data_IF_392205391953
#
_entry.id   IF_392205391953
#
_cell.length_a   1.000
_cell.length_b   1.000
_cell.length_c   1.000
_cell.angle_alpha   90.00
_cell.angle_beta   90.00
_cell.angle_gamma   90.00
#
_symmetry.space_group_name_H-M   'P 1'
#
loop_
_entity.id
_entity.type
_entity.pdbx_description
1 polymer ?
#
# COMPACT_ATOMS: atom_id res chain seq x y z
N UNK A 1 18.80 -12.23 -9.19
CA UNK A 1 17.48 -12.46 -9.58
C UNK A 1 16.42 -11.15 -8.11
N UNK A 2 15.25 -11.06 -8.85
CA UNK A 2 14.60 -10.76 -7.75
C UNK A 2 14.30 -11.18 -6.47
N UNK A 3 14.25 -12.37 -6.91
CA UNK A 3 14.46 -13.77 -5.08
C UNK A 3 15.73 -12.75 -4.50
N UNK A 4 16.51 -12.93 -5.19
CA UNK A 4 17.91 -12.38 -4.48
C UNK A 4 17.95 -11.09 -3.56
N UNK A 5 17.41 -10.23 -4.20
CA UNK A 5 16.95 -8.82 -3.95
C UNK A 5 16.27 -8.41 -2.57
N UNK A 6 15.01 -9.42 -2.69
CA UNK A 6 14.03 -9.21 -1.61
C UNK A 6 14.29 -9.97 -0.98
N UNK A 7 15.26 -10.93 -0.68
CA UNK A 7 16.37 -11.72 0.48
C UNK A 7 17.14 -10.80 1.21
N UNK A 8 17.66 -9.64 0.39
CA UNK A 8 18.24 -8.86 1.33
C UNK A 8 18.06 -7.92 2.32
N UNK A 9 16.54 -7.83 1.95
CA UNK A 9 15.09 -7.27 3.35
C UNK A 9 14.82 -7.86 4.26
N UNK A 10 14.51 -9.85 3.78
CA UNK A 10 14.15 -10.27 4.48
C UNK A 10 15.05 -10.68 5.41
N UNK A 11 16.07 -11.12 5.51
CA UNK A 11 17.19 -11.54 5.92
C UNK A 11 17.64 -10.29 6.87
N UNK A 12 17.83 -9.10 6.60
CA UNK A 12 17.51 -7.71 7.36
C UNK A 12 16.60 -7.60 8.29
N UNK A 13 15.01 -7.36 8.35
CA UNK A 13 13.90 -7.96 8.77
C UNK A 13 14.16 -8.95 9.78
N UNK A 14 14.51 -10.33 9.64
CA UNK A 14 14.85 -11.43 10.37
C UNK A 14 15.42 -11.27 11.29
N UNK A 15 16.06 -10.19 11.56
CA UNK A 15 17.36 -10.26 12.72
C UNK A 15 16.60 -9.04 13.62
N UNK A 16 16.14 -9.57 15.09
CA UNK A 16 15.87 -8.30 15.77
C UNK A 16 16.84 -8.42 16.91
N UNK A 17 17.32 -6.82 16.94
CA UNK A 17 18.24 -6.96 17.72
C UNK A 17 17.71 -5.41 19.39
N UNK A 18 16.24 -5.13 19.34
CA UNK A 18 15.76 -4.76 20.33
C UNK A 18 13.92 -5.04 20.08
N UNK A 19 13.47 -4.77 21.10
CA UNK A 19 11.96 -5.17 21.40
C UNK A 19 12.04 -3.35 21.77
N UNK A 20 10.67 -2.77 21.07
CA UNK A 20 10.68 -1.71 20.85
C UNK A 20 9.41 -1.21 21.74
N UNK A 21 8.58 -2.20 21.95
CA UNK A 21 7.59 -2.80 22.99
C UNK A 21 7.81 -3.52 24.31
N UNK A 22 8.15 -2.62 25.18
CA UNK A 22 8.87 -3.11 26.45
C UNK A 22 10.20 -2.99 26.39
N UNK A 23 10.99 -2.08 25.79
CA UNK A 23 12.06 -1.51 25.93
C UNK A 23 13.73 -2.06 26.63
N UNK A 24 13.24 -3.15 25.85
CA UNK A 24 15.02 -4.10 26.07
C UNK A 24 15.46 -4.74 24.96
N UNK A 25 16.49 -5.11 25.08
CA UNK A 25 17.60 -5.96 24.16
C UNK A 25 16.91 -7.43 23.58
N UNK A 26 16.71 -7.53 22.29
CA UNK A 26 15.82 -8.82 21.84
C UNK A 26 16.54 -9.57 21.26
N UNK A 27 17.07 -10.16 20.79
CA UNK A 27 18.61 -11.32 20.26
C UNK A 27 17.64 -12.50 19.85
N UNK A 28 17.22 -12.12 18.52
CA UNK A 28 16.65 -12.86 17.88
C UNK A 28 16.67 -13.61 16.05
N UNK A 29 16.86 -14.13 16.02
CA UNK A 29 17.22 -14.06 14.13
C UNK A 29 16.17 -15.37 13.73
N UNK A 30 15.36 -14.65 12.93
CA UNK A 30 14.43 -15.29 12.29
C UNK A 30 14.99 -15.52 10.64
N UNK A 31 16.26 -14.68 10.21
CA UNK A 31 16.44 -14.44 8.92
C UNK A 31 16.63 -15.67 8.46
N UNK A 32 17.01 -16.85 8.14
CA UNK A 32 16.83 -17.70 7.89
C UNK A 32 15.79 -18.74 7.40
N UNK A 33 14.99 -18.45 8.32
CA UNK A 33 13.23 -19.05 8.14
C UNK A 33 12.60 -18.09 7.20
N UNK A 34 12.75 -16.65 7.42
CA UNK A 34 12.40 -15.63 6.29
C UNK A 34 13.09 -15.73 4.85
N UNK A 35 14.15 -16.24 4.69
CA UNK A 35 14.98 -16.38 3.35
C UNK A 35 14.46 -17.86 2.63
N UNK A 36 14.45 -18.81 3.49
CA UNK A 36 13.87 -19.84 3.14
C UNK A 36 12.09 -19.82 2.65
N UNK A 37 11.16 -19.02 2.88
CA UNK A 37 10.18 -18.45 3.36
C UNK A 37 9.60 -17.76 1.94
N UNK A 38 11.12 -17.36 1.78
CA UNK A 38 10.84 -16.75 0.44
C UNK A 38 10.50 -17.38 -1.11
N UNK A 39 9.13 -16.90 -1.52
CA UNK A 39 8.90 -18.39 -3.02
C UNK A 39 9.90 -17.92 -4.22
N UNK A 40 10.11 -19.21 -4.92
CA UNK A 40 11.05 -18.92 -6.17
C UNK A 40 10.97 -18.41 -7.24
N UNK A 41 9.51 -17.93 -7.37
CA UNK A 41 8.93 -17.27 -9.11
C UNK A 41 8.35 -15.61 -7.56
N UNK A 42 8.92 -14.45 -7.93
CA UNK A 42 8.56 -13.41 -7.74
C UNK A 42 7.81 -12.74 -8.48
N UNK A 43 6.78 -12.46 -7.66
CA UNK A 43 5.38 -11.93 -8.69
C UNK A 43 5.20 -10.23 -8.34
N UNK A 44 4.40 -9.53 -9.04
CA UNK A 44 3.78 -8.18 -8.61
C UNK A 44 3.53 -7.96 -7.30
N UNK A 45 2.60 -9.15 -6.66
CA UNK A 45 1.69 -9.44 -5.91
C UNK A 45 2.58 -9.85 -4.48
N UNK A 46 3.60 -10.67 -4.89
CA UNK A 46 4.79 -10.56 -3.58
C UNK A 46 5.59 -9.66 -3.25
N UNK A 47 5.70 -8.55 -4.31
CA UNK A 47 6.27 -7.52 -4.39
C UNK A 47 5.32 -6.29 -3.40
N UNK A 48 4.22 -6.36 -3.73
CA UNK A 48 3.30 -5.41 -3.27
C UNK A 48 3.00 -5.78 -1.68
N UNK A 49 3.17 -7.00 -1.16
CA UNK A 49 2.85 -7.34 -0.05
C UNK A 49 4.31 -6.86 0.86
N UNK A 50 5.48 -7.13 -0.07
CA UNK A 50 6.93 -6.80 0.73
C UNK A 50 7.06 -5.43 1.51
N UNK A 51 6.80 -4.66 0.17
CA UNK A 51 6.48 -3.17 -0.21
C UNK A 51 5.81 -2.67 1.18
N UNK A 52 4.31 -3.11 1.51
CA UNK A 52 3.80 -2.79 2.63
C UNK A 52 4.22 -3.07 3.97
N UNK A 53 4.81 -4.19 3.91
CA UNK A 53 5.46 -4.52 5.51
C UNK A 53 6.95 -3.28 5.41
N UNK A 54 7.46 -3.09 4.25
CA UNK A 54 8.51 -2.22 4.96
C UNK A 54 8.66 -0.78 4.86
N UNK A 55 7.55 -0.38 4.18
CA UNK A 55 7.15 1.25 4.02
C UNK A 55 5.79 1.37 4.75
N UNK A 56 5.83 0.71 5.57
CA UNK A 56 4.69 0.65 6.09
C UNK A 56 4.34 2.17 7.04
N UNK A 57 2.75 2.99 6.41
CA UNK A 57 3.74 4.54 7.26
C UNK A 57 4.32 5.66 6.64
N UNK A 58 4.80 5.36 5.89
CA UNK A 58 5.13 6.27 4.68
C UNK A 58 4.89 7.03 3.49
N UNK A 59 3.39 6.37 2.97
CA UNK A 59 2.78 7.63 1.80
C UNK A 59 3.29 6.41 0.79
N UNK A 60 3.81 5.45 0.39
CA UNK A 60 4.04 5.09 -0.59
C UNK A 60 2.83 3.84 -1.23
N UNK A 61 1.83 3.56 0.00
CA UNK A 61 0.80 2.57 -0.54
C UNK A 61 0.00 3.01 -1.59
N UNK A 62 -0.37 4.04 -1.90
CA UNK A 62 -1.52 4.15 -2.87
C UNK A 62 -1.24 4.64 -4.02
N UNK A 63 0.33 5.29 -4.46
CA UNK A 63 0.81 5.27 -5.38
C UNK A 63 1.39 3.91 -6.06
N UNK A 64 1.54 2.69 -5.02
CA UNK A 64 2.13 1.65 -5.20
C UNK A 64 0.63 0.67 -6.33
N UNK A 65 -0.14 1.13 -5.08
CA UNK A 65 -1.36 -0.01 -5.95
C UNK A 65 -1.87 0.60 -7.08
N UNK A 66 -2.24 2.16 -7.56
CA UNK A 66 -2.42 2.69 -8.16
C UNK A 66 -1.30 2.21 -9.84
N UNK A 67 0.00 2.91 -9.63
CA UNK A 67 1.07 2.84 -10.74
C UNK A 67 1.55 1.24 -10.95
N UNK A 68 0.68 0.35 -10.24
CA UNK A 68 0.33 -1.14 -10.50
C UNK A 68 -1.09 -2.22 -11.09
N UNK A 69 -1.78 -0.89 -11.54
CA UNK A 69 -3.20 -1.04 -11.22
C UNK A 69 -4.02 -2.40 -10.54
N UNK A 70 -3.35 -2.39 -9.23
CA UNK A 70 -3.85 -3.45 -8.02
C UNK A 70 -4.82 -2.63 -6.93
N UNK A 71 -5.23 -1.07 -7.41
CA UNK A 71 -5.32 -0.90 -6.37
C UNK A 71 -6.76 -1.37 -6.22
N UNK A 72 -8.20 -1.03 -7.63
CA UNK A 72 -8.93 -2.08 -6.97
C UNK A 72 -9.20 -3.26 -6.55
N UNK A 73 -8.46 -4.08 -7.06
CA UNK A 73 -8.06 -5.74 -6.12
C UNK A 73 -8.03 -5.32 -4.70
N UNK A 74 -6.62 -5.04 -4.52
CA UNK A 74 -6.32 -4.88 -2.70
C UNK A 74 -7.28 -3.67 -1.95
N UNK A 75 -7.45 -2.79 -2.36
CA UNK A 75 -8.14 -1.83 -1.48
C UNK A 75 -9.49 -2.00 -1.58
N UNK A 76 -10.02 -2.88 -3.07
CA UNK A 76 -11.87 -3.30 -2.37
C UNK A 76 -11.94 -3.82 -0.69
N UNK A 77 -11.54 -4.91 -0.26
CA UNK A 77 -11.41 -5.21 1.31
C UNK A 77 -10.42 -4.87 1.98
N UNK A 78 -10.49 -4.43 3.06
CA UNK A 78 -9.25 -4.81 4.18
C UNK A 78 -9.81 -4.61 5.47
N UNK A 79 -9.03 -5.11 6.35
CA UNK A 79 -8.99 -5.74 7.62
C UNK A 79 -8.23 -4.69 8.89
N UNK A 80 -8.94 -3.73 9.65
CA UNK A 80 -8.52 -3.22 10.90
C UNK A 80 -8.83 -3.55 11.95
N UNK A 81 -8.58 -3.06 13.08
CA UNK A 81 -9.47 -2.92 14.67
C UNK A 81 -10.14 -1.37 14.67
N UNK A 82 -11.25 -1.31 15.52
CA UNK A 82 -11.53 0.34 15.44
C UNK A 82 -10.66 1.33 16.33
N UNK A 83 -10.85 2.58 16.01
CA UNK A 83 -9.71 3.77 16.77
C UNK A 83 -9.78 3.74 18.37
N UNK A 84 -10.29 2.89 19.03
CA UNK A 84 -10.53 3.33 20.70
C UNK A 84 -9.29 2.23 21.09
N UNK A 85 -8.81 2.60 22.69
CA UNK A 85 -7.64 2.43 22.79
C UNK A 85 -8.08 0.80 23.24
N UNK A 86 -7.37 -0.41 22.83
CA UNK A 86 -7.45 -1.58 23.48
C UNK A 86 -8.71 -2.15 22.45
N UNK A 87 -9.33 -1.82 21.37
CA UNK A 87 -10.27 -2.65 20.69
C UNK A 87 -8.77 -3.33 19.78
N UNK A 88 -9.33 -4.99 19.95
CA UNK A 88 -8.72 -5.92 19.08
C UNK A 88 -9.35 -6.55 18.40
N UNK A 89 -10.92 -5.95 17.97
CA UNK A 89 -11.85 -7.02 17.25
C UNK A 89 -11.37 -6.50 15.82
N UNK A 90 -11.07 -7.58 15.25
CA UNK A 90 -11.01 -6.93 13.22
C UNK A 90 -11.82 -6.67 13.22
N UNK A 91 -12.43 -5.65 12.08
CA UNK A 91 -13.54 -5.48 10.98
C UNK A 91 -12.97 -5.91 9.95
N UNK A 92 -13.96 -6.51 8.97
CA UNK A 92 -13.65 -5.92 7.31
C UNK A 92 -14.39 -5.27 6.86
N UNK A 93 -13.90 -4.25 6.36
CA UNK A 93 -14.72 -2.94 5.56
C UNK A 93 -14.44 -3.58 4.16
N UNK A 94 -15.65 -2.78 3.31
CA UNK A 94 -15.65 -3.14 1.79
C UNK A 94 -15.88 -1.87 1.17
N UNK A 95 -14.94 -1.75 -0.18
CA UNK A 95 -15.00 -0.35 -0.58
C UNK A 95 -15.65 -1.10 -1.93
N UNK A 96 -16.47 0.21 -2.47
CA UNK A 96 -16.93 0.01 -3.89
C UNK A 96 -16.01 1.62 -4.61
N UNK A 97 -14.87 1.03 -5.41
CA UNK A 97 -13.94 1.57 -6.11
C UNK A 97 -14.41 1.01 -7.46
N UNK A 98 -14.49 2.58 -7.96
CA UNK A 98 -14.58 2.39 -9.70
C UNK A 98 -13.59 2.87 -10.27
N UNK A 99 -13.70 1.97 -11.99
CA UNK A 99 -12.46 2.21 -12.17
C UNK A 99 -11.71 3.49 -12.58
N UNK A 100 -12.57 4.23 -12.56
CA UNK A 100 -12.10 5.76 -12.47
C UNK A 100 -12.05 6.33 -11.74
N UNK A 101 -11.89 6.43 -10.13
CA UNK A 101 -11.01 6.72 -9.11
C UNK A 101 -9.30 6.30 -9.28
N UNK A 102 -8.76 5.73 -10.43
CA UNK A 102 -7.82 5.39 -10.52
C UNK A 102 -6.75 7.29 -10.65
N UNK A 103 -7.29 7.89 -11.39
CA UNK A 103 -7.37 8.87 -11.48
C UNK A 103 -8.00 10.45 -10.55
N UNK A 104 -7.55 11.35 -9.67
CA UNK A 104 -8.39 11.96 -8.53
C UNK A 104 -8.55 13.07 -9.46
N UNK A 105 -10.14 13.74 -9.72
CA UNK A 105 -10.15 14.87 -10.06
C UNK A 105 -9.56 15.96 -9.87
N UNK A 106 -9.06 16.96 -11.29
CA UNK A 106 -8.99 18.17 -11.56
C UNK A 106 -9.59 18.96 -10.20
N UNK A 107 -8.98 19.73 -9.09
CA UNK A 107 -9.66 20.77 -8.39
C UNK A 107 -10.73 21.54 -9.32
N UNK A 108 -12.11 22.04 -8.63
CA UNK A 108 -12.91 22.67 -9.21
C UNK A 108 -12.67 24.01 -9.26
N UNK A 109 -12.21 24.58 -8.61
CA UNK A 109 -11.41 26.06 -8.98
C UNK A 109 -10.34 26.29 -9.75
N UNK A 110 -9.72 25.25 -9.63
CA UNK A 110 -8.84 25.08 -11.18
C UNK A 110 -9.89 25.24 -12.47
N UNK A 111 -10.50 24.39 -12.63
CA UNK A 111 -11.75 24.70 -13.70
C UNK A 111 -12.87 25.58 -14.21
N UNK A 112 -12.78 25.97 -12.84
CA UNK A 112 -13.89 27.75 -12.79
C UNK A 112 -12.94 28.15 -13.41
N UNK A 113 -11.88 28.51 -12.71
CA UNK A 113 -11.03 29.95 -13.52
C UNK A 113 -10.13 29.38 -14.82
N UNK A 114 -10.58 28.55 -15.58
CA UNK A 114 -10.42 28.26 -17.33
C UNK A 114 -11.36 29.49 -17.96
N UNK A 115 -10.75 30.22 -18.90
CA UNK A 115 -10.98 30.85 -19.85
C UNK A 115 -11.35 30.02 -21.16
N UNK A 116 -12.17 28.73 -21.02
CA UNK A 116 -12.85 28.13 -21.64
C UNK A 116 -14.21 27.85 -21.93
N UNK A 117 -14.89 27.19 -23.14
CA UNK A 117 -16.05 26.85 -23.12
C UNK A 117 -16.28 26.01 -22.14
N UNK A 118 -17.75 25.79 -21.78
CA UNK A 118 -18.19 24.34 -20.43
C UNK A 118 -18.07 23.35 -21.33
N UNK A 119 -18.23 23.15 -22.54
CA UNK A 119 -18.01 21.66 -22.97
C UNK A 119 -16.09 21.12 -22.99
N UNK A 120 -15.29 21.94 -23.44
CA UNK A 120 -14.16 22.71 -23.21
C UNK A 120 -13.81 22.12 -21.47
N UNK A 121 -14.28 22.34 -20.51
CA UNK A 121 -13.90 22.61 -19.28
C UNK A 121 -14.51 21.18 -18.95
N UNK A 122 -15.59 20.53 -19.85
CA UNK A 122 -16.13 18.95 -19.04
C UNK A 122 -14.96 18.30 -19.68
N UNK A 123 -14.37 18.27 -20.95
CA UNK A 123 -13.23 17.91 -21.53
C UNK A 123 -12.30 17.66 -20.96
N UNK A 124 -11.86 18.70 -20.25
CA UNK A 124 -10.47 18.77 -19.34
C UNK A 124 -10.53 17.93 -17.98
N UNK A 125 -11.67 17.79 -17.12
CA UNK A 125 -11.64 17.03 -16.63
C UNK A 125 -11.23 15.25 -16.34
N UNK A 126 -10.31 14.90 -15.42
CA UNK A 126 -10.29 13.71 -15.44
C UNK A 126 -11.71 12.47 -15.70
N UNK A 127 -11.32 11.91 -16.99
CA UNK A 127 -12.53 10.61 -16.81
C UNK A 127 -13.29 10.07 -15.63
N UNK A 128 -14.33 10.63 -15.73
CA UNK A 128 -15.51 10.23 -14.37
C UNK A 128 -16.17 10.87 -13.28
N UNK A 129 -15.32 12.12 -13.82
CA UNK A 129 -15.34 13.09 -12.95
C UNK A 129 -16.53 14.07 -13.35
#
# INVERSE_FOLDING_TARGET
SARELVNVLRERAGKWRWKNNGNYIKVEDNSAAMVAATPSVIDIDYILEERSREFFGEGYRWDDLVRTQKWAEVAASYTICGSDAGDHNPVVYNRKIQPFHYLRPIPQGQIDGLTMSDEEKKAYQNPGY
#
